data_IF_096061411019
#
_entry.id   IF_096061411019
#
_cell.length_a   1.000
_cell.length_b   1.000
_cell.length_c   1.000
_cell.angle_alpha   90.00
_cell.angle_beta   90.00
_cell.angle_gamma   90.00
#
_symmetry.space_group_name_H-M   'P 1'
#
loop_
_entity.id
_entity.type
_entity.pdbx_description
1 polymer ?
#
# COMPACT_ATOMS: atom_id res chain seq x y z
N UNK A 1 13.37 18.23 -13.28
CA UNK A 1 11.94 18.19 -12.58
C UNK A 1 11.87 17.16 -11.16
N UNK A 2 12.27 18.08 -10.10
CA UNK A 2 11.73 16.98 -9.03
C UNK A 2 10.53 16.32 -8.56
N UNK A 3 10.19 14.91 -8.52
CA UNK A 3 9.14 14.09 -8.40
C UNK A 3 9.06 13.19 -7.90
N UNK A 4 9.79 13.24 -6.64
CA UNK A 4 10.14 12.50 -5.60
C UNK A 4 9.78 13.61 -4.25
N UNK A 5 8.86 14.03 -4.35
CA UNK A 5 8.40 14.26 -2.81
C UNK A 5 7.46 13.14 -2.45
N UNK A 6 7.97 12.61 -1.32
CA UNK A 6 7.32 11.29 -0.42
C UNK A 6 5.72 11.90 -0.24
N UNK A 7 4.90 11.70 -0.07
CA UNK A 7 3.45 12.37 0.80
C UNK A 7 4.03 12.25 2.16
N UNK A 8 4.17 13.92 2.57
CA UNK A 8 4.13 14.05 3.93
C UNK A 8 3.45 13.09 4.99
N UNK A 9 3.12 12.64 5.93
CA UNK A 9 2.48 12.02 6.50
C UNK A 9 1.34 13.34 6.89
N UNK A 10 -0.13 12.31 6.75
CA UNK A 10 -0.93 13.50 7.43
C UNK A 10 -0.76 13.97 8.88
N UNK A 11 -1.27 15.31 9.23
CA UNK A 11 -1.10 15.96 10.91
C UNK A 11 -1.56 15.12 11.51
N UNK A 12 -2.83 14.00 11.40
CA UNK A 12 -3.60 13.36 12.20
C UNK A 12 -2.53 12.21 13.03
N UNK A 13 -1.07 11.66 12.25
CA UNK A 13 -0.52 10.78 12.26
C UNK A 13 0.25 11.17 13.81
N UNK A 14 0.75 11.96 13.25
CA UNK A 14 1.59 12.55 14.58
C UNK A 14 0.98 12.73 15.91
N UNK A 15 -0.37 13.37 16.17
CA UNK A 15 -0.85 13.62 17.44
C UNK A 15 -1.37 11.93 17.68
N UNK A 16 -1.97 11.31 17.31
CA UNK A 16 -2.15 9.80 18.08
C UNK A 16 -1.08 9.10 18.30
N UNK A 17 0.50 9.17 16.98
CA UNK A 17 1.29 8.67 17.83
C UNK A 17 1.77 9.72 19.11
N UNK A 18 1.95 10.65 19.27
CA UNK A 18 2.44 11.60 20.13
C UNK A 18 1.44 10.32 21.57
N UNK A 19 0.14 10.65 21.60
CA UNK A 19 -0.49 10.29 22.29
C UNK A 19 -0.09 8.55 22.81
N UNK A 20 0.17 8.09 21.93
CA UNK A 20 0.15 6.42 22.06
C UNK A 20 1.55 6.25 22.96
N UNK A 21 2.66 7.37 22.68
CA UNK A 21 3.91 7.41 23.16
C UNK A 21 3.38 8.29 24.98
N UNK A 22 2.75 8.62 24.94
CA UNK A 22 2.54 9.55 26.47
C UNK A 22 1.72 8.33 27.15
N UNK A 23 0.92 7.20 26.74
CA UNK A 23 0.16 6.16 27.35
C UNK A 23 1.48 5.11 27.72
N UNK A 24 1.75 4.84 26.76
CA UNK A 24 3.16 3.76 26.81
C UNK A 24 4.33 4.18 27.86
N UNK A 25 4.49 5.51 28.29
CA UNK A 25 5.24 5.87 29.45
C UNK A 25 4.00 6.05 30.62
N UNK A 26 2.96 6.38 30.55
CA UNK A 26 1.77 6.32 31.54
C UNK A 26 1.97 4.76 32.02
N UNK A 27 1.75 3.71 31.16
CA UNK A 27 2.04 2.43 31.15
C UNK A 27 2.80 1.85 32.50
N UNK A 28 4.33 2.22 31.65
CA UNK A 28 5.48 2.25 32.48
C UNK A 28 5.73 2.74 33.74
N UNK A 29 5.30 3.91 34.09
CA UNK A 29 5.28 4.37 35.43
C UNK A 29 4.49 3.45 35.90
N UNK A 30 3.32 3.18 35.86
CA UNK A 30 2.27 2.60 36.64
C UNK A 30 2.95 1.46 36.89
N UNK A 31 3.61 0.23 35.82
CA UNK A 31 4.48 -0.78 36.03
C UNK A 31 5.45 -0.75 36.86
N UNK A 32 5.96 0.39 37.12
CA UNK A 32 7.23 0.62 38.35
C UNK A 32 6.42 1.23 39.30
N UNK A 33 5.46 1.54 39.33
CA UNK A 33 4.87 2.15 40.62
C UNK A 33 4.06 0.33 41.51
N UNK A 34 3.59 0.12 40.60
CA UNK A 34 3.08 -1.57 41.22
C UNK A 34 4.18 -2.62 41.55
N UNK A 35 5.17 -2.55 40.60
CA UNK A 35 6.69 -3.36 41.20
C UNK A 35 6.67 -2.99 42.64
N UNK A 36 6.90 -1.53 42.97
CA UNK A 36 7.50 -1.05 44.15
C UNK A 36 6.60 -1.38 45.26
N UNK A 37 5.13 -1.35 44.77
CA UNK A 37 4.02 -1.43 45.72
C UNK A 37 3.90 -3.03 45.90
N UNK A 38 3.63 -3.65 45.33
CA UNK A 38 4.00 -5.53 45.62
C UNK A 38 4.97 -5.76 46.84
N UNK A 39 6.25 -4.94 46.14
CA UNK A 39 7.79 -5.37 46.74
C UNK A 39 7.68 -5.02 48.49
N UNK A 40 7.09 -3.65 48.73
CA UNK A 40 6.42 -3.21 49.61
C UNK A 40 5.11 -4.08 50.81
N UNK A 41 4.82 -4.32 49.74
CA UNK A 41 3.38 -5.55 50.34
C UNK A 41 4.06 -6.75 51.02
N UNK A 42 4.86 -7.55 50.00
CA UNK A 42 5.56 -8.62 50.56
C UNK A 42 6.78 -8.38 51.56
N UNK A 43 7.21 -7.17 52.09
CA UNK A 43 7.98 -7.49 52.51
C UNK A 43 7.77 -6.84 54.06
N UNK A 44 6.50 -6.20 54.11
CA UNK A 44 5.99 -5.71 55.49
C UNK A 44 4.43 -7.34 55.94
N UNK A 45 4.42 -7.69 54.65
CA UNK A 45 3.88 -9.67 54.87
C UNK A 45 4.93 -10.62 55.64
N UNK A 46 6.30 -10.26 55.16
CA UNK A 46 6.74 -11.45 55.47
C UNK A 46 7.62 -11.21 57.36
N UNK A 47 7.46 -9.91 57.64
CA UNK A 47 7.81 -9.30 58.64
C UNK A 47 6.76 -8.33 59.80
N UNK A 48 5.70 -8.95 59.68
CA UNK A 48 4.27 -7.99 60.18
C UNK A 48 4.70 -7.58 61.71
N UNK A 49 5.22 -8.10 62.24
CA UNK A 49 6.17 -7.71 64.02
C UNK A 49 6.88 -6.74 63.73
N UNK A 50 7.62 -6.36 62.60
CA UNK A 50 8.88 -5.47 62.92
C UNK A 50 8.22 -3.97 62.28
N UNK A 51 6.96 -3.66 61.84
CA UNK A 51 6.55 -2.42 61.09
C UNK A 51 5.12 -2.16 61.67
N UNK A 52 4.92 -0.94 61.83
CA UNK A 52 3.99 -0.65 62.62
C UNK A 52 2.55 -0.76 61.83
N UNK A 53 1.12 -0.62 62.45
CA UNK A 53 -0.29 -1.25 62.14
C UNK A 53 -0.18 -0.43 60.98
N UNK A 54 -0.18 0.84 61.45
CA UNK A 54 -0.36 1.77 59.94
C UNK A 54 0.42 1.87 58.62
N UNK A 55 1.56 1.38 58.89
CA UNK A 55 2.55 1.16 57.65
C UNK A 55 2.22 -0.58 57.03
N UNK A 56 1.83 -0.96 57.50
CA UNK A 56 1.06 -2.72 57.29
C UNK A 56 -0.18 -2.47 56.56
N UNK A 57 -1.20 -1.18 57.18
CA UNK A 57 -2.38 -1.02 56.41
C UNK A 57 -1.80 -0.32 55.26
N UNK A 58 -1.17 0.40 55.04
CA UNK A 58 -0.74 1.30 53.69
C UNK A 58 -0.01 0.60 52.94
N UNK A 59 0.76 0.37 53.20
CA UNK A 59 1.03 -1.00 52.14
C UNK A 59 0.24 -2.20 51.58
N UNK A 60 -0.16 -2.73 52.33
CA UNK A 60 -1.36 -3.62 52.17
C UNK A 60 -2.95 -3.10 51.22
N UNK A 61 -2.79 -1.41 51.26
CA UNK A 61 -3.78 -0.76 50.23
C UNK A 61 -3.53 -0.32 49.38
N UNK A 62 -1.96 0.02 49.07
CA UNK A 62 -1.12 0.69 48.29
C UNK A 62 -1.55 -0.35 46.69
N UNK A 63 -0.86 -1.73 46.94
CA UNK A 63 -0.43 -3.03 46.39
C UNK A 63 -1.70 -3.13 45.69
N UNK A 64 -2.99 -3.00 46.11
CA UNK A 64 -4.36 -3.34 44.62
C UNK A 64 -5.01 -2.02 44.01
N UNK A 65 -4.42 -0.92 44.68
CA UNK A 65 -4.78 0.44 44.40
C UNK A 65 -3.91 0.38 43.31
N UNK A 66 -2.43 0.17 43.18
CA UNK A 66 -1.40 0.24 42.00
C UNK A 66 -2.16 -0.80 41.17
N UNK A 67 -1.91 -2.00 41.59
CA UNK A 67 -2.33 -2.58 40.58
C UNK A 67 -3.46 -2.55 39.50
N UNK A 68 -4.49 -2.11 39.73
CA UNK A 68 -5.62 -1.00 39.41
C UNK A 68 -4.99 -0.14 38.41
N UNK A 69 -4.60 0.61 38.91
CA UNK A 69 -3.97 2.06 38.34
C UNK A 69 -2.87 1.00 36.68
N UNK A 70 -2.10 0.17 37.07
CA UNK A 70 -1.65 -0.66 36.08
C UNK A 70 -2.60 -1.59 34.76
N UNK A 71 -3.54 -1.77 35.62
CA UNK A 71 -4.81 -2.42 34.57
C UNK A 71 -5.22 -1.16 33.45
N UNK A 72 -5.81 -0.53 34.31
CA UNK A 72 -6.19 0.94 33.68
C UNK A 72 -5.50 1.69 32.64
N UNK A 73 -3.99 1.83 33.01
CA UNK A 73 -3.43 2.31 31.86
C UNK A 73 -2.68 1.01 31.06
N UNK A 74 -2.78 0.11 30.59
CA UNK A 74 -2.32 -1.15 29.88
C UNK A 74 -3.74 -1.31 29.24
N UNK A 75 -5.18 -0.70 29.34
CA UNK A 75 -6.49 -1.06 28.94
C UNK A 75 -6.28 0.38 27.66
N UNK A 76 -5.91 1.46 28.36
CA UNK A 76 -6.17 2.97 27.67
C UNK A 76 -4.99 2.70 26.42
N UNK A 77 -3.83 1.95 26.87
CA UNK A 77 -2.59 1.90 25.73
C UNK A 77 -2.93 0.52 24.73
N UNK A 78 -3.89 0.07 25.01
CA UNK A 78 -4.00 -0.94 24.10
C UNK A 78 -5.23 -0.91 23.05
N UNK A 79 -5.95 -0.21 23.58
CA UNK A 79 -6.61 0.50 22.86
C UNK A 79 -6.80 1.67 22.12
N UNK A 80 -5.76 2.16 22.15
CA UNK A 80 -4.84 3.15 21.60
C UNK A 80 -4.32 2.67 20.92
N UNK A 81 -3.39 1.73 20.72
CA UNK A 81 -2.15 1.11 19.87
C UNK A 81 -2.95 0.53 18.59
N UNK A 82 -4.34 -0.45 19.04
CA UNK A 82 -4.99 -0.90 18.10
C UNK A 82 -5.62 0.35 17.73
N UNK A 83 -6.11 1.19 17.86
CA UNK A 83 -6.59 2.67 16.66
C UNK A 83 -5.50 3.30 15.89
N UNK A 84 -4.11 3.07 16.67
CA UNK A 84 -2.98 3.84 15.24
C UNK A 84 -2.80 2.99 14.57
N UNK A 85 -2.46 1.17 14.85
CA UNK A 85 -1.97 0.10 13.91
C UNK A 85 -3.35 0.51 12.92
N UNK A 86 -4.90 0.18 12.94
CA UNK A 86 -6.29 0.33 12.44
C UNK A 86 -5.61 1.67 11.37
N UNK A 87 -5.53 2.60 11.67
CA UNK A 87 -4.74 3.83 10.95
C UNK A 87 -3.92 3.74 9.86
N UNK A 88 -2.96 3.34 10.38
CA UNK A 88 -1.89 2.64 9.38
C UNK A 88 -2.04 1.53 8.53
N UNK A 89 -2.70 0.71 8.84
CA UNK A 89 -3.29 -0.07 8.00
C UNK A 89 -4.56 0.44 6.90
N UNK A 90 -4.98 1.34 7.07
CA UNK A 90 -6.40 1.76 6.09
C UNK A 90 -5.44 3.44 5.71
N UNK A 91 -4.55 3.58 6.21
CA UNK A 91 -3.86 4.38 5.08
C UNK A 91 -3.11 4.11 4.03
N UNK A 92 -2.46 3.13 4.16
CA UNK A 92 -1.87 2.03 3.52
C UNK A 92 -2.29 1.34 2.20
N UNK A 93 -3.67 0.94 2.74
CA UNK A 93 -4.32 0.03 1.57
C UNK A 93 -5.10 1.21 1.00
N UNK A 94 -5.33 2.56 1.22
CA UNK A 94 -5.84 3.40 0.66
C UNK A 94 -4.74 4.02 -0.36
N UNK A 95 -3.50 4.11 -0.22
CA UNK A 95 -2.53 4.70 -0.98
C UNK A 95 -2.68 3.25 -1.97
N UNK A 96 -2.71 1.81 -1.75
CA UNK A 96 -2.42 0.82 -2.78
C UNK A 96 -3.78 1.29 -3.82
N UNK A 97 -4.59 1.11 -3.69
CA UNK A 97 -5.96 1.75 -3.63
C UNK A 97 -6.20 2.85 -5.01
N UNK A 98 -5.50 4.21 -4.86
CA UNK A 98 -5.02 4.72 -5.03
C UNK A 98 -3.57 4.82 -6.52
N UNK A 99 -2.90 3.69 -5.89
CA UNK A 99 -1.85 3.46 -7.20
C UNK A 99 -2.33 2.67 -8.37
N UNK A 100 -3.12 2.10 -8.17
CA UNK A 100 -3.61 0.83 -8.88
C UNK A 100 -5.16 1.51 -9.52
N UNK A 101 -5.56 2.61 -9.49
CA UNK A 101 -6.41 3.28 -9.64
C UNK A 101 -5.80 4.20 -10.61
N UNK A 102 -4.45 4.81 -10.49
CA UNK A 102 -3.69 5.47 -11.69
C UNK A 102 -2.95 5.05 -12.57
N UNK A 103 -2.93 3.34 -12.04
CA UNK A 103 -2.16 1.96 -13.63
C UNK A 103 -3.32 1.90 -14.11
N UNK A 104 -4.47 2.02 -13.57
CA UNK A 104 -5.69 1.66 -14.63
C UNK A 104 -6.06 2.74 -15.44
N UNK A 105 -5.91 4.06 -15.07
CA UNK A 105 -6.39 5.08 -16.15
C UNK A 105 -4.98 5.50 -17.08
N UNK A 106 -4.02 5.31 -16.34
CA UNK A 106 -2.68 5.25 -17.36
C UNK A 106 -3.12 4.09 -18.59
N UNK A 107 -2.93 2.56 -18.36
CA UNK A 107 -3.43 1.64 -18.65
C UNK A 107 -4.55 2.15 -20.12
N UNK A 108 -5.65 2.69 -19.81
CA UNK A 108 -7.14 2.97 -20.49
C UNK A 108 -6.25 3.97 -21.62
N UNK A 109 -5.66 5.48 -20.99
CA UNK A 109 -5.22 6.36 -21.86
C UNK A 109 -4.33 5.78 -23.17
N UNK A 110 -3.45 4.90 -22.54
CA UNK A 110 -2.42 3.90 -23.84
C UNK A 110 -3.29 3.46 -24.40
N UNK A 111 -4.48 2.48 -24.08
CA UNK A 111 -5.27 1.76 -25.27
C UNK A 111 -5.87 2.53 -25.93
N UNK A 112 -6.36 3.61 -25.62
CA UNK A 112 -7.33 5.07 -26.64
C UNK A 112 -6.15 4.99 -27.46
N UNK A 113 -4.71 5.78 -26.44
CA UNK A 113 -4.44 6.22 -28.43
C UNK A 113 -4.08 5.06 -29.09
N UNK A 114 -3.68 4.07 -28.90
CA UNK A 114 -3.08 3.16 -29.52
C UNK A 114 -4.14 2.44 -30.41
N UNK A 115 -5.73 2.61 -29.69
CA UNK A 115 -7.03 2.25 -31.01
C UNK A 115 -6.70 3.75 -31.86
N UNK A 116 -6.76 4.72 -31.43
CA UNK A 116 -6.97 5.79 -32.43
C UNK A 116 -5.51 6.17 -33.34
N UNK A 117 -4.37 5.51 -32.83
CA UNK A 117 -3.51 5.19 -34.31
C UNK A 117 -3.68 3.68 -34.94
N UNK A 118 -4.30 2.98 -34.90
CA UNK A 118 -4.26 1.89 -35.37
C UNK A 118 -5.48 2.38 -36.09
N UNK A 119 -6.79 2.88 -36.13
CA UNK A 119 -7.82 3.24 -36.78
C UNK A 119 -7.38 4.56 -37.82
N UNK A 120 -6.41 5.54 -37.35
CA UNK A 120 -5.25 6.14 -38.70
C UNK A 120 -5.19 5.44 -39.70
N UNK A 121 -4.06 3.98 -39.52
CA UNK A 121 -3.62 3.36 -40.37
C UNK A 121 -4.63 2.31 -40.67
N UNK A 122 -5.76 2.13 -40.83
CA UNK A 122 -6.49 1.60 -41.33
C UNK A 122 -7.15 2.31 -42.57
N UNK A 123 -7.73 3.69 -41.78
CA UNK A 123 -8.14 4.65 -42.99
C UNK A 123 -7.01 5.50 -44.22
N UNK A 124 -6.07 4.57 -43.85
CA UNK A 124 -4.69 5.26 -44.91
C UNK A 124 -4.59 4.00 -46.16
N UNK A 125 -4.50 2.46 -45.41
CA UNK A 125 -4.38 1.42 -46.23
C UNK A 125 -4.98 1.29 -47.81
N UNK A 126 -6.61 1.98 -47.52
CA UNK A 126 -6.82 2.30 -49.36
C UNK A 126 -5.88 3.13 -49.65
N UNK A 127 -5.66 3.86 -49.78
CA UNK A 127 -4.82 5.07 -50.49
C UNK A 127 -3.22 4.69 -50.94
N UNK A 128 -3.17 3.67 -49.82
CA UNK A 128 -1.64 2.64 -50.02
C UNK A 128 -1.79 1.67 -51.18
N UNK A 129 -2.98 1.11 -51.28
CA UNK A 129 -3.21 0.01 -51.95
C UNK A 129 -3.47 0.68 -53.58
N UNK A 130 -4.48 1.76 -53.36
CA UNK A 130 -4.31 2.41 -55.00
C UNK A 130 -2.97 2.53 -55.50
N UNK A 131 -1.98 3.40 -54.62
CA UNK A 131 -1.00 3.48 -54.88
C UNK A 131 -0.26 2.38 -55.59
N UNK A 132 0.08 1.33 -54.91
CA UNK A 132 0.62 0.23 -55.21
C UNK A 132 0.53 -0.65 -56.78
N UNK A 133 -1.43 -1.12 -56.41
CA UNK A 133 -2.36 -1.10 -58.13
C UNK A 133 -1.24 -0.11 -59.23
N UNK A 134 -1.23 1.28 -59.24
CA UNK A 134 -0.85 2.09 -59.71
C UNK A 134 0.89 1.74 -60.27
N UNK A 135 1.56 1.39 -59.41
CA UNK A 135 3.03 0.96 -59.83
C UNK A 135 2.85 -0.41 -59.92
N UNK A 136 2.07 -1.21 -60.31
CA UNK A 136 2.21 -2.52 -60.52
C UNK A 136 2.67 -3.48 -59.74
N UNK A 137 2.59 -3.24 -58.14
CA UNK A 137 2.92 -4.05 -57.44
C UNK A 137 1.62 -4.63 -56.89
N UNK A 138 1.23 -5.97 -56.61
CA UNK A 138 0.19 -7.26 -56.10
C UNK A 138 0.40 -7.15 -54.27
N UNK A 139 -1.04 -6.85 -53.82
CA UNK A 139 -1.24 -6.69 -52.70
C UNK A 139 -2.22 -7.72 -52.34
N UNK A 140 -1.48 -8.86 -51.37
CA UNK A 140 -3.30 -10.11 -51.24
C UNK A 140 -4.55 -9.36 -50.94
N UNK A 141 -5.46 -10.36 -51.49
CA UNK A 141 -6.93 -9.78 -51.62
C UNK A 141 -7.15 -9.74 -49.62
N UNK A 142 -8.34 -8.89 -49.08
CA UNK A 142 -8.20 -8.61 -47.60
C UNK A 142 -9.64 -9.62 -47.66
N UNK A 143 -9.55 -10.79 -46.65
CA UNK A 143 -10.76 -11.23 -46.76
C UNK A 143 -11.04 -10.99 -45.10
N UNK A 144 -12.08 -10.10 -44.95
CA UNK A 144 -12.32 -8.92 -43.71
C UNK A 144 -12.30 -9.97 -42.35
N UNK A 145 -11.34 -9.79 -41.59
CA UNK A 145 -11.54 -10.73 -40.41
C UNK A 145 -10.05 -10.56 -39.49
N UNK A 146 -8.98 -10.37 -40.64
CA UNK A 146 -7.55 -10.37 -39.94
C UNK A 146 -7.11 -8.46 -40.00
N UNK A 147 -6.20 -8.38 -38.78
CA UNK A 147 -5.89 -7.31 -38.54
C UNK A 147 -4.69 -7.21 -39.90
N UNK A 148 -4.52 -5.74 -40.52
CA UNK A 148 -3.85 -5.93 -41.63
C UNK A 148 -2.45 -5.43 -40.58
N UNK A 149 -2.28 -5.62 -39.12
CA UNK A 149 -0.85 -4.98 -39.28
C UNK A 149 -0.50 -6.60 -38.31
N UNK A 150 -1.16 -7.36 -38.01
CA UNK A 150 -0.39 -8.30 -36.99
C UNK A 150 -1.47 -9.87 -38.30
N UNK A 151 -1.16 -9.86 -39.40
CA UNK A 151 -0.73 -10.96 -40.52
C UNK A 151 0.04 -11.92 -40.82
N UNK A 152 0.37 -12.88 -39.33
CA UNK A 152 1.51 -13.39 -39.63
C UNK A 152 1.89 -14.58 -40.44
N UNK A 153 0.71 -15.02 -41.77
CA UNK A 153 0.77 -15.37 -43.18
C UNK A 153 0.88 -15.43 -44.26
N UNK A 154 1.13 -13.64 -44.05
CA UNK A 154 1.76 -12.58 -45.07
C UNK A 154 2.92 -12.64 -45.42
N UNK A 155 4.05 -13.36 -46.13
CA UNK A 155 4.81 -13.09 -46.45
C UNK A 155 4.91 -12.41 -47.64
N UNK A 156 5.35 -11.06 -47.40
CA UNK A 156 5.55 -10.07 -48.61
C UNK A 156 6.54 -10.61 -49.71
N UNK A 157 5.35 -10.14 -50.72
CA UNK A 157 6.08 -10.64 -52.27
C UNK A 157 5.84 -9.65 -53.26
N UNK A 158 7.41 -9.58 -53.74
CA UNK A 158 7.17 -8.44 -54.66
C UNK A 158 7.45 -9.00 -56.12
N UNK A 159 7.04 -8.92 -57.59
CA UNK A 159 6.92 -9.89 -58.67
C UNK A 159 6.94 -11.31 -58.47
N UNK A 160 6.32 -11.88 -57.70
CA UNK A 160 6.21 -13.21 -57.56
C UNK A 160 7.61 -13.92 -56.86
N UNK A 161 8.13 -13.25 -56.52
CA UNK A 161 9.19 -13.81 -55.66
C UNK A 161 9.38 -13.09 -53.95
N UNK A 162 9.27 -13.80 -52.89
CA UNK A 162 9.54 -13.82 -51.21
C UNK A 162 10.89 -12.55 -51.41
N UNK A 163 10.57 -11.16 -50.57
CA UNK A 163 11.44 -10.88 -50.09
C UNK A 163 12.22 -11.51 -48.95
N UNK A 164 13.46 -11.74 -49.00
CA UNK A 164 14.00 -12.71 -48.54
C UNK A 164 14.76 -11.56 -47.54
N UNK A 165 14.31 -11.27 -45.97
CA UNK A 165 14.44 -10.60 -44.78
C UNK A 165 13.56 -10.34 -43.96
N UNK A 166 12.14 -11.31 -43.85
CA UNK A 166 11.47 -11.15 -42.96
C UNK A 166 11.28 -12.58 -42.59
N UNK A 167 12.15 -13.16 -42.19
CA UNK A 167 12.46 -13.99 -41.50
C UNK A 167 12.69 -13.53 -39.99
N UNK A 168 11.82 -13.27 -39.18
CA UNK A 168 12.11 -12.98 -37.74
C UNK A 168 13.46 -13.03 -36.88
N UNK A 169 13.91 -12.68 -36.49
CA UNK A 169 14.47 -12.61 -35.19
C UNK A 169 13.50 -12.87 -33.87
#
# INVERSE_FOLDING_TARGET
>A
MNLFRKPTPAPADDAAELELLKLRNARDDAQTRYNRAKAEADRVRANPGAVSALMLQAALVEEPAAAQALEAALSEYDVMASHVEQARKDAEQKRLDEEKAEKVRAYEEALAAYRQAADALVAAAPKVRSLAVEAGVYLPDWQGGDDLLFDQSAEPHILGETVAGWQTV
#
